data_IF_403125563473
#
_entry.id   IF_403125563473
#
_cell.length_a   1.000
_cell.length_b   1.000
_cell.length_c   1.000
_cell.angle_alpha   90.00
_cell.angle_beta   90.00
_cell.angle_gamma   90.00
#
_symmetry.space_group_name_H-M   'P 1'
#
loop_
_entity.id
_entity.type
_entity.pdbx_description
1 polymer ?
#
# COMPACT_ATOMS: atom_id res chain seq x y z
N UNK A 1 -50.97 9.94 37.22
CA UNK A 1 -49.65 10.54 37.07
C UNK A 1 -49.42 12.26 37.37
N UNK A 2 -48.37 12.69 37.50
CA UNK A 2 -48.40 14.25 37.81
C UNK A 2 -47.91 14.60 37.27
N UNK A 3 -48.69 15.75 36.15
CA UNK A 3 -48.26 16.67 35.63
C UNK A 3 -47.03 16.81 35.02
N UNK A 4 -45.84 16.68 36.14
CA UNK A 4 -44.45 17.36 36.14
C UNK A 4 -43.90 16.14 35.41
N UNK A 5 -43.85 14.60 35.75
CA UNK A 5 -43.50 13.77 35.15
C UNK A 5 -44.12 13.35 33.82
N UNK A 6 -45.41 14.06 33.24
CA UNK A 6 -45.79 13.86 32.14
C UNK A 6 -44.86 15.13 31.27
N UNK A 7 -44.32 15.86 31.97
CA UNK A 7 -43.74 16.87 31.25
C UNK A 7 -41.99 16.61 30.92
N UNK A 8 -41.43 15.87 32.32
CA UNK A 8 -40.31 15.16 31.59
C UNK A 8 -40.22 14.26 30.83
N UNK A 9 -41.13 13.14 31.03
CA UNK A 9 -41.25 11.75 29.86
C UNK A 9 -41.41 12.91 28.23
N UNK A 10 -42.07 14.12 28.29
CA UNK A 10 -42.38 14.60 26.88
C UNK A 10 -41.21 15.17 26.34
N UNK A 11 -40.35 15.96 27.45
CA UNK A 11 -39.18 16.56 26.78
C UNK A 11 -38.12 15.56 26.49
N UNK A 12 -37.67 14.74 27.48
CA UNK A 12 -37.09 13.53 27.09
C UNK A 12 -37.26 12.85 25.35
N UNK A 13 -38.49 12.17 25.84
CA UNK A 13 -39.04 11.58 24.17
C UNK A 13 -38.54 12.72 22.92
N UNK A 14 -38.84 13.48 23.20
CA UNK A 14 -38.69 14.85 22.42
C UNK A 14 -37.34 15.19 21.72
N UNK A 15 -36.32 15.11 23.14
CA UNK A 15 -35.02 15.24 22.76
C UNK A 15 -34.20 14.04 22.33
N UNK A 16 -35.04 12.62 22.84
CA UNK A 16 -34.14 11.35 21.98
C UNK A 16 -34.72 11.34 20.59
N UNK A 17 -35.86 11.53 20.40
CA UNK A 17 -35.97 11.68 18.48
C UNK A 17 -35.57 12.43 18.17
N UNK A 18 -35.33 13.66 18.16
CA UNK A 18 -34.59 14.92 17.86
C UNK A 18 -33.13 14.50 17.54
N UNK A 19 -32.39 14.14 18.36
CA UNK A 19 -31.50 13.12 18.59
C UNK A 19 -30.77 12.14 17.71
N UNK A 20 -32.18 11.17 17.44
CA UNK A 20 -31.81 10.10 16.70
C UNK A 20 -32.62 10.59 15.33
N UNK A 21 -32.88 11.86 15.02
CA UNK A 21 -33.38 12.44 13.73
C UNK A 21 -32.15 13.19 13.13
N UNK A 22 -31.66 13.78 14.08
CA UNK A 22 -30.37 14.87 13.75
C UNK A 22 -29.35 13.71 13.41
N UNK A 23 -29.01 12.36 14.07
CA UNK A 23 -28.04 11.26 13.86
C UNK A 23 -28.48 10.37 12.36
N UNK A 24 -29.62 10.76 11.88
CA UNK A 24 -30.39 10.08 10.75
C UNK A 24 -30.54 11.03 9.67
N UNK A 25 -29.93 11.71 9.45
CA UNK A 25 -30.33 12.85 8.45
C UNK A 25 -29.14 12.03 7.25
N UNK A 26 -29.98 11.48 6.04
CA UNK A 26 -29.01 11.00 4.97
C UNK A 26 -29.52 12.17 3.80
N UNK A 27 -29.98 13.79 4.33
CA UNK A 27 -30.52 14.56 3.53
C UNK A 27 -29.85 15.65 2.97
N UNK A 28 -28.23 16.14 3.56
CA UNK A 28 -28.06 16.96 3.10
C UNK A 28 -26.68 16.65 2.05
N UNK A 29 -26.31 15.56 2.07
CA UNK A 29 -25.60 15.22 0.59
C UNK A 29 -26.34 15.22 -0.89
N UNK A 30 -26.18 16.48 -1.39
CA UNK A 30 -26.03 16.51 -2.82
C UNK A 30 -24.52 16.98 -2.99
N UNK A 31 -23.55 16.82 -2.34
CA UNK A 31 -22.40 16.87 -2.92
C UNK A 31 -22.04 15.73 -3.08
N UNK A 32 -22.30 16.21 -4.68
CA UNK A 32 -21.26 15.14 -6.21
C UNK A 32 -20.51 15.01 -5.45
N UNK A 33 -19.15 13.36 -4.84
CA UNK A 33 -18.19 13.34 -4.04
C UNK A 33 -17.06 13.32 -5.25
N UNK A 34 -16.14 14.04 -5.72
CA UNK A 34 -15.15 13.78 -6.81
C UNK A 34 -14.40 12.80 -6.78
N UNK A 35 -15.36 11.49 -5.73
CA UNK A 35 -15.11 10.59 -5.89
C UNK A 35 -15.84 8.94 -6.60
N UNK A 36 -16.76 9.79 -6.53
CA UNK A 36 -18.17 9.49 -7.55
C UNK A 36 -17.90 9.32 -9.00
N UNK A 37 -17.48 10.03 -9.32
CA UNK A 37 -17.11 10.25 -10.79
C UNK A 37 -15.53 9.68 -11.39
N UNK A 38 -15.07 8.09 -11.75
CA UNK A 38 -13.99 7.99 -11.94
C UNK A 38 -13.37 8.13 -12.56
N UNK A 39 -13.40 9.37 -13.35
CA UNK A 39 -12.94 9.32 -14.32
C UNK A 39 -13.31 8.42 -15.90
N UNK A 40 -12.56 8.74 -16.81
CA UNK A 40 -12.51 7.88 -17.77
C UNK A 40 -11.76 6.42 -17.26
N UNK A 41 -11.89 5.08 -17.28
CA UNK A 41 -11.45 4.35 -17.14
C UNK A 41 -10.03 3.93 -17.32
N UNK A 42 -8.81 3.19 -17.14
CA UNK A 42 -8.19 2.81 -18.37
C UNK A 42 -8.05 1.91 -18.87
N UNK A 43 -7.73 1.90 -19.97
CA UNK A 43 -7.55 1.01 -20.91
C UNK A 43 -7.22 -0.51 -20.88
N UNK A 44 -7.38 -1.93 -21.25
CA UNK A 44 -7.01 -2.50 -20.78
C UNK A 44 -5.24 -2.84 -21.29
N UNK A 45 -4.94 -2.21 -22.40
CA UNK A 45 -3.47 -1.76 -22.74
C UNK A 45 -2.66 -1.28 -21.47
N UNK A 46 -3.26 0.10 -20.86
CA UNK A 46 -2.62 0.78 -19.87
C UNK A 46 -2.30 0.41 -18.48
N UNK A 47 -3.31 -0.61 -18.27
CA UNK A 47 -3.49 -1.33 -16.85
C UNK A 47 -2.46 -2.04 -16.99
N UNK A 48 -2.11 -3.18 -18.12
CA UNK A 48 -1.17 -4.14 -18.38
C UNK A 48 -0.06 -3.66 -18.46
N UNK A 49 0.08 -2.51 -19.25
CA UNK A 49 1.47 -1.32 -19.20
C UNK A 49 1.82 -0.52 -18.11
N UNK A 50 1.52 -0.30 -17.34
CA UNK A 50 1.23 0.25 -15.97
C UNK A 50 1.82 -0.79 -14.98
N UNK A 51 0.86 -1.61 -14.67
CA UNK A 51 0.59 -2.83 -13.70
C UNK A 51 1.70 -4.05 -13.49
N UNK A 52 2.39 -4.52 -14.92
CA UNK A 52 2.70 -5.47 -15.33
C UNK A 52 4.11 -5.28 -15.61
N UNK A 53 4.34 -4.54 -16.89
CA UNK A 53 5.15 -4.67 -17.76
C UNK A 53 6.09 -3.27 -17.08
N UNK A 54 5.27 -2.45 -16.32
CA UNK A 54 6.12 -1.30 -15.74
C UNK A 54 7.00 -2.21 -14.56
N UNK A 55 6.28 -2.85 -13.79
CA UNK A 55 6.95 -3.65 -12.72
C UNK A 55 8.16 -4.49 -13.12
N UNK A 56 8.12 -5.43 -13.90
CA UNK A 56 9.03 -6.29 -14.73
C UNK A 56 9.85 -6.19 -15.25
N UNK A 57 9.88 -4.75 -16.10
CA UNK A 57 10.96 -3.91 -16.83
C UNK A 57 11.75 -3.40 -15.73
N UNK A 58 11.31 -2.60 -14.58
CA UNK A 58 12.44 -1.90 -13.39
C UNK A 58 13.00 -2.92 -13.34
N UNK A 59 12.00 -4.56 -12.48
CA UNK A 59 13.12 -5.62 -11.91
C UNK A 59 14.48 -5.77 -12.80
N UNK A 60 14.12 -6.23 -14.27
CA UNK A 60 15.29 -6.01 -15.44
C UNK A 60 16.15 -5.64 -15.41
N UNK A 61 16.00 -4.03 -15.19
CA UNK A 61 16.66 -2.78 -15.04
C UNK A 61 17.74 -3.18 -14.19
N UNK A 62 17.07 -3.38 -12.95
CA UNK A 62 17.76 -3.28 -11.42
C UNK A 62 19.04 -4.77 -11.92
N UNK A 63 18.17 -5.93 -12.18
CA UNK A 63 18.98 -7.00 -12.50
C UNK A 63 19.85 -6.53 -13.50
N UNK A 64 19.67 -6.04 -14.03
CA UNK A 64 20.99 -5.80 -15.15
C UNK A 64 22.23 -5.04 -14.48
N UNK A 65 21.62 -3.60 -14.10
CA UNK A 65 22.87 -3.20 -13.05
C UNK A 65 23.44 -3.71 -12.17
N UNK A 66 22.98 -4.65 -10.97
CA UNK A 66 23.69 -5.56 -10.54
C UNK A 66 24.58 -6.63 -10.99
N UNK A 67 24.05 -6.89 -12.39
CA UNK A 67 24.92 -8.33 -13.32
C UNK A 67 26.24 -7.19 -13.63
N UNK A 68 26.14 -6.01 -13.98
CA UNK A 68 26.98 -5.16 -14.60
C UNK A 68 27.89 -4.73 -13.53
N UNK A 69 27.30 -4.42 -12.16
CA UNK A 69 28.53 -3.49 -11.22
C UNK A 69 28.86 -5.19 -10.30
N UNK A 70 28.59 -6.08 -10.24
CA UNK A 70 29.00 -7.58 -9.62
C UNK A 70 30.05 -7.90 -10.45
N UNK A 71 29.81 -7.75 -11.95
CA UNK A 71 31.35 -8.11 -12.57
C UNK A 71 32.39 -6.98 -12.35
N UNK A 72 32.32 -6.00 -12.23
CA UNK A 72 33.32 -4.83 -11.66
C UNK A 72 34.12 -5.40 -10.09
N UNK A 73 33.76 -6.39 -9.60
CA UNK A 73 34.00 -6.80 -7.82
C UNK A 73 34.59 -8.16 -8.53
N UNK A 74 34.51 -8.55 -9.36
CA UNK A 74 35.51 -9.82 -9.89
C UNK A 74 37.07 -9.67 -10.34
N UNK A 75 37.87 -8.81 -10.03
CA UNK A 75 38.83 -8.63 -10.00
C UNK A 75 39.91 -9.86 -9.09
N UNK A 76 40.39 -10.83 -9.53
CA UNK A 76 40.69 -12.02 -9.54
C UNK A 76 41.46 -11.39 -8.49
N UNK A 77 41.65 -11.96 -7.19
CA UNK A 77 42.98 -12.46 -6.16
C UNK A 77 43.51 -13.36 -6.48
N UNK A 78 44.88 -12.62 -7.15
CA UNK A 78 45.64 -13.44 -7.49
C UNK A 78 46.34 -15.18 -6.27
N UNK A 79 46.26 -14.78 -5.41
CA UNK A 79 46.74 -15.49 -4.12
C UNK A 79 45.04 -16.72 -4.28
N UNK A 80 45.42 -17.85 -4.63
CA UNK A 80 45.02 -18.92 -4.16
C UNK A 80 46.26 -20.20 -5.18
N UNK A 81 47.20 -20.77 -4.57
CA UNK A 81 47.47 -21.89 -4.68
C UNK A 81 49.15 -22.63 -4.73
N UNK A 82 49.41 -21.98 -4.16
CA UNK A 82 51.28 -22.00 -3.88
C UNK A 82 51.75 -22.08 -2.11
N UNK A 83 50.74 -22.67 -1.32
CA UNK A 83 50.92 -23.16 -0.06
C UNK A 83 51.45 -24.32 0.29
N UNK A 84 52.66 -24.71 0.25
CA UNK A 84 53.20 -26.06 0.82
C UNK A 84 52.66 -25.97 1.94
N UNK A 85 51.90 -26.68 2.30
CA UNK A 85 51.78 -27.11 3.64
C UNK A 85 52.65 -28.36 3.55
N UNK A 86 53.48 -28.42 5.08
CA UNK A 86 54.89 -28.69 5.03
C UNK A 86 55.01 -30.40 5.46
N UNK A 87 53.78 -31.15 4.93
CA UNK A 87 53.56 -32.35 4.75
C UNK A 87 53.99 -32.93 3.38
N UNK A 88 54.65 -31.91 2.61
CA UNK A 88 55.84 -32.67 1.22
C UNK A 88 57.06 -32.19 1.51
N UNK A 89 57.47 -32.22 2.81
CA UNK A 89 58.96 -31.77 2.38
C UNK A 89 59.33 -33.24 3.12
N UNK A 90 59.27 -34.33 3.09
CA UNK A 90 59.40 -35.60 4.04
C UNK A 90 58.99 -36.46 3.59
N UNK A 91 59.04 -37.30 2.03
CA UNK A 91 59.27 -38.80 1.23
C UNK A 91 59.94 -38.60 0.31
#
# INVERSE_FOLDING_TARGET
MDKKNALRAGALAAGTTLMMLLMSSPALALTRDDGDDPGPGLSVIETLGLYVLAPIGLFVVIAGLVMALDKSHQKKDPTSSNIRTKADAKA
#
